data_IF_271022362763
#
_entry.id   IF_271022362763
#
_cell.length_a   1.000
_cell.length_b   1.000
_cell.length_c   1.000
_cell.angle_alpha   90.00
_cell.angle_beta   90.00
_cell.angle_gamma   90.00
#
_symmetry.space_group_name_H-M   'P 1'
#
loop_
_entity.id
_entity.type
_entity.pdbx_description
1 polymer ?
#
# COMPACT_ATOMS: atom_id res chain seq x y z
N UNK A 1 -0.56 31.94 30.97
CA UNK A 1 -0.54 31.28 29.63
C UNK A 1 -0.32 29.95 29.88
N UNK A 2 -0.83 28.35 29.69
CA UNK A 2 -0.02 27.48 30.08
C UNK A 2 0.64 27.01 28.83
N UNK A 3 1.47 26.15 29.53
CA UNK A 3 2.58 25.29 28.70
C UNK A 3 1.87 24.48 27.04
N UNK A 4 0.51 24.11 27.24
CA UNK A 4 0.11 23.41 26.54
C UNK A 4 -0.61 24.90 25.10
N UNK A 5 -1.02 25.87 25.26
CA UNK A 5 -0.97 26.74 24.02
C UNK A 5 -0.08 27.25 23.44
N UNK A 6 1.47 26.93 23.82
CA UNK A 6 2.87 27.37 23.18
C UNK A 6 2.98 25.76 21.99
N UNK A 7 2.55 24.85 22.86
CA UNK A 7 2.99 23.46 21.96
C UNK A 7 2.07 23.47 21.25
N UNK A 8 0.39 24.09 21.10
CA UNK A 8 -0.52 23.74 19.91
C UNK A 8 -0.16 24.29 18.35
N UNK A 9 0.21 25.78 19.26
CA UNK A 9 0.63 26.38 18.14
C UNK A 9 2.50 26.36 17.18
N UNK A 10 3.07 25.48 18.15
CA UNK A 10 4.14 24.88 17.27
C UNK A 10 4.25 24.09 16.63
N UNK A 11 2.52 22.66 16.97
CA UNK A 11 2.51 21.86 15.95
C UNK A 11 1.73 22.63 14.91
N UNK A 12 0.83 23.05 15.11
CA UNK A 12 0.58 23.54 14.11
C UNK A 12 0.92 24.42 12.67
N UNK A 13 2.44 25.46 13.18
CA UNK A 13 3.37 25.42 12.18
C UNK A 13 4.11 24.74 11.77
N UNK A 14 4.29 23.70 12.22
CA UNK A 14 5.27 22.54 11.98
C UNK A 14 4.25 22.18 10.94
N UNK A 15 3.14 21.22 10.88
CA UNK A 15 2.51 20.84 9.63
C UNK A 15 2.18 21.89 8.75
N UNK A 16 1.83 23.19 8.56
CA UNK A 16 1.61 24.39 7.54
C UNK A 16 3.27 24.05 6.58
N UNK A 17 4.68 24.17 7.34
CA UNK A 17 5.44 23.77 6.99
C UNK A 17 5.86 22.81 6.38
N UNK A 18 5.63 21.74 6.73
CA UNK A 18 5.38 20.46 5.67
C UNK A 18 4.37 20.03 4.89
N UNK A 19 3.51 20.95 4.85
CA UNK A 19 2.61 20.99 4.10
C UNK A 19 2.68 21.64 2.71
N UNK A 20 3.89 23.15 3.08
CA UNK A 20 4.47 23.89 2.20
C UNK A 20 5.43 22.90 1.63
N UNK A 21 6.17 22.05 1.87
CA UNK A 21 7.18 22.01 1.55
C UNK A 21 7.16 20.32 0.65
N UNK A 22 6.21 19.58 0.92
CA UNK A 22 5.08 18.81 0.46
C UNK A 22 5.07 19.77 -1.40
N UNK A 23 4.39 20.55 -0.92
CA UNK A 23 4.05 21.28 -2.44
C UNK A 23 4.48 21.78 -3.01
N UNK A 24 5.86 22.07 -2.62
CA UNK A 24 6.96 22.79 -3.21
C UNK A 24 7.94 21.76 -3.54
N UNK A 25 8.13 20.57 -3.21
CA UNK A 25 8.84 19.47 -3.89
C UNK A 25 7.95 18.87 -5.67
N UNK A 26 6.69 18.98 -5.19
CA UNK A 26 6.32 18.77 -6.39
C UNK A 26 6.64 19.82 -7.42
N UNK A 27 6.77 21.13 -6.99
CA UNK A 27 6.55 22.71 -7.65
C UNK A 27 4.98 23.12 -8.33
N UNK A 28 4.29 22.29 -7.31
CA UNK A 28 3.09 22.99 -7.58
C UNK A 28 2.69 24.33 -6.20
N UNK A 29 1.89 25.26 -7.18
CA UNK A 29 0.98 26.42 -6.19
C UNK A 29 0.00 26.13 -4.90
N UNK A 30 -0.21 26.86 -4.03
CA UNK A 30 -1.16 26.39 -3.15
C UNK A 30 -2.26 26.27 -4.01
N UNK A 31 -2.80 27.57 -4.85
CA UNK A 31 -3.98 27.04 -5.51
C UNK A 31 -4.00 26.69 -6.95
N UNK A 32 -3.00 25.96 -7.11
CA UNK A 32 -2.97 24.29 -7.97
C UNK A 32 -3.37 23.30 -6.72
N UNK A 33 -3.07 23.24 -5.87
CA UNK A 33 -3.43 21.79 -4.76
C UNK A 33 -5.19 22.16 -4.19
N UNK A 34 -5.27 23.67 -4.02
CA UNK A 34 -6.31 24.00 -3.64
C UNK A 34 -6.98 23.39 -4.74
N UNK A 35 -7.45 23.60 -5.86
CA UNK A 35 -8.26 23.71 -7.13
C UNK A 35 -8.04 21.78 -7.40
N UNK A 36 -6.83 20.93 -7.29
CA UNK A 36 -6.92 19.83 -7.10
C UNK A 36 -7.81 19.17 -6.47
N UNK A 37 -7.78 19.13 -5.33
CA UNK A 37 -8.57 18.88 -3.57
C UNK A 37 -9.91 19.17 -3.82
N UNK A 38 -10.39 20.67 -4.49
CA UNK A 38 -11.82 20.95 -4.60
C UNK A 38 -11.99 21.92 -3.05
N UNK A 39 -10.74 22.17 -2.55
CA UNK A 39 -10.51 23.40 -1.19
C UNK A 39 -11.09 24.62 -1.98
N UNK A 40 -11.71 25.53 -1.24
CA UNK A 40 -11.90 26.66 -1.26
C UNK A 40 -10.86 27.60 -1.50
N UNK A 41 -10.24 28.40 -2.67
CA UNK A 41 -8.58 29.10 -2.45
C UNK A 41 -8.79 29.98 -1.00
N UNK A 42 -9.81 30.77 -0.53
CA UNK A 42 -9.80 31.62 0.26
C UNK A 42 -9.36 31.21 1.86
N UNK A 43 -10.00 29.99 1.96
CA UNK A 43 -9.78 28.57 2.94
C UNK A 43 -8.34 28.68 2.92
N UNK A 44 -8.25 27.74 2.10
CA UNK A 44 -6.98 27.13 1.49
C UNK A 44 -5.78 28.04 2.19
N UNK A 45 -5.59 29.62 1.54
CA UNK A 45 -4.52 30.55 1.61
C UNK A 45 -4.63 30.81 3.46
N UNK A 46 -5.82 30.81 4.13
CA UNK A 46 -6.04 31.41 5.99
C UNK A 46 -5.50 30.13 6.34
N UNK A 47 -5.59 29.01 5.89
CA UNK A 47 -5.07 27.74 6.75
C UNK A 47 -3.38 27.55 6.42
N UNK A 48 -2.88 27.79 4.98
CA UNK A 48 -1.23 28.08 4.79
C UNK A 48 -0.96 29.41 4.97
N UNK A 49 -1.47 30.41 5.59
CA UNK A 49 -0.76 31.81 6.44
C UNK A 49 -0.83 31.58 7.60
N UNK A 50 -1.27 30.48 8.30
CA UNK A 50 -1.71 30.16 9.73
C UNK A 50 -3.08 31.12 10.71
N UNK A 51 -3.49 31.55 9.83
CA UNK A 51 -4.43 32.50 9.95
C UNK A 51 -5.67 31.52 10.51
N UNK A 52 -6.02 30.07 10.34
CA UNK A 52 -6.33 29.04 10.89
C UNK A 52 -6.16 27.66 10.56
N UNK A 53 -6.04 26.94 11.34
CA UNK A 53 -5.42 25.66 11.47
C UNK A 53 -6.03 24.55 10.23
N UNK A 54 -5.30 23.72 9.70
CA UNK A 54 -5.81 22.72 8.67
C UNK A 54 -6.93 22.08 9.13
N UNK A 55 -8.20 22.25 8.54
CA UNK A 55 -9.28 20.91 9.17
C UNK A 55 -8.22 19.43 8.85
N UNK A 56 -9.08 18.40 10.24
CA UNK A 56 -8.23 17.41 9.73
C UNK A 56 -8.44 16.40 8.28
N UNK A 57 -9.78 16.60 8.09
CA UNK A 57 -10.06 16.14 6.38
C UNK A 57 -9.33 16.48 5.34
N UNK A 58 -8.91 18.03 5.50
CA UNK A 58 -8.04 18.29 4.35
C UNK A 58 -6.92 17.98 4.64
N UNK A 59 -6.50 17.45 5.96
CA UNK A 59 -4.74 16.56 5.87
C UNK A 59 -4.94 15.82 5.46
N UNK A 60 -6.26 14.75 5.55
CA UNK A 60 -6.23 13.42 5.04
C UNK A 60 -6.05 13.56 3.27
N UNK A 61 -6.95 14.34 2.60
CA UNK A 61 -7.12 14.43 1.19
C UNK A 61 -5.77 15.06 1.10
N UNK A 62 -4.82 15.90 1.83
CA UNK A 62 -3.96 16.33 1.17
C UNK A 62 -2.46 14.88 1.48
N UNK A 63 -3.07 14.09 2.66
CA UNK A 63 -1.62 13.13 2.66
C UNK A 63 -2.27 12.29 1.39
N UNK A 64 -3.10 11.90 1.13
CA UNK A 64 -3.45 10.71 -0.04
C UNK A 64 -2.91 11.34 -1.43
N UNK A 65 -3.44 12.73 -1.40
CA UNK A 65 -2.52 13.84 -3.11
C UNK A 65 -1.04 13.23 -3.01
N UNK A 66 -0.60 13.79 -1.54
CA UNK A 66 0.76 12.98 -1.93
C UNK A 66 1.53 12.13 -1.51
N UNK A 67 0.83 10.57 -1.48
CA UNK A 67 1.08 9.78 -1.02
C UNK A 67 1.61 9.34 0.21
N UNK A 68 2.05 10.63 1.03
CA UNK A 68 2.09 10.29 2.42
C UNK A 68 1.25 9.92 3.54
N UNK A 69 1.95 9.50 4.65
CA UNK A 69 1.16 8.93 5.77
C UNK A 69 0.17 10.09 6.46
N UNK A 70 -0.77 10.40 6.72
CA UNK A 70 -1.08 11.46 7.33
C UNK A 70 -0.21 11.56 8.84
N UNK A 71 0.78 10.93 9.37
CA UNK A 71 1.10 11.04 10.46
C UNK A 71 2.34 11.84 10.64
N UNK A 72 3.07 11.86 9.43
CA UNK A 72 4.27 12.39 8.34
C UNK A 72 3.90 13.52 8.91
N UNK A 73 2.61 14.08 8.03
CA UNK A 73 2.48 15.82 8.14
C UNK A 73 1.86 16.11 9.84
N UNK A 74 1.61 15.16 10.30
CA UNK A 74 0.87 16.11 11.60
C UNK A 74 2.20 15.99 12.77
N UNK A 75 3.05 14.97 12.62
CA UNK A 75 4.79 14.51 13.39
C UNK A 75 5.50 14.95 13.11
N UNK A 76 5.70 15.28 11.76
CA UNK A 76 7.14 14.95 11.07
C UNK A 76 7.88 13.79 10.93
N UNK A 77 7.18 12.56 11.59
CA UNK A 77 7.80 11.28 11.62
C UNK A 77 7.11 10.34 10.61
N UNK A 78 8.26 9.55 9.86
CA UNK A 78 7.28 8.30 8.79
C UNK A 78 7.31 7.40 9.77
N UNK A 79 6.12 7.07 9.89
CA UNK A 79 5.58 5.94 10.44
C UNK A 79 6.14 4.22 9.75
N UNK A 80 6.47 5.00 9.00
CA UNK A 80 6.88 3.58 8.10
C UNK A 80 8.90 3.25 7.84
N UNK A 81 9.19 2.17 8.20
CA UNK A 81 10.86 2.40 8.06
C UNK A 81 11.32 2.58 7.05
N UNK A 82 12.19 3.11 6.71
CA UNK A 82 13.19 3.70 5.59
C UNK A 82 14.07 2.50 5.40
N UNK A 83 14.99 2.04 5.66
CA UNK A 83 16.25 1.33 5.52
C UNK A 83 16.03 -0.71 5.55
N UNK A 84 15.15 -0.51 6.90
CA UNK A 84 14.53 -1.80 6.75
C UNK A 84 13.45 -2.12 7.20
N UNK A 85 12.41 -3.01 7.30
CA UNK A 85 11.29 -3.78 8.27
C UNK A 85 11.69 -5.05 8.24
N UNK A 86 10.98 -5.51 9.62
CA UNK A 86 11.53 -6.40 9.99
C UNK A 86 9.66 -7.20 10.05
N UNK A 87 9.33 -8.04 9.55
CA UNK A 87 7.91 -8.97 9.82
C UNK A 87 7.97 -10.28 10.80
N UNK A 88 7.98 -10.47 12.22
CA UNK A 88 7.71 -11.39 12.45
C UNK A 88 6.92 -12.27 12.24
N UNK A 89 6.98 -13.74 11.94
CA UNK A 89 5.99 -14.74 11.95
C UNK A 89 4.47 -14.53 12.57
N UNK A 90 3.55 -14.71 11.60
CA UNK A 90 2.38 -14.61 11.87
C UNK A 90 1.95 -13.34 12.13
N UNK A 91 2.69 -11.82 12.31
CA UNK A 91 2.66 -10.83 12.45
C UNK A 91 2.56 -9.70 11.31
N UNK A 92 2.15 -10.39 10.15
CA UNK A 92 1.95 -9.89 8.95
C UNK A 92 0.91 -9.65 8.65
N UNK A 93 -0.35 -8.11 8.83
CA UNK A 93 -0.98 -8.10 8.53
C UNK A 93 -1.95 -8.43 7.27
N UNK A 94 -2.95 -9.14 7.57
CA UNK A 94 -3.99 -9.53 6.48
C UNK A 94 -4.88 -8.87 5.52
N UNK A 95 -4.39 -9.04 3.99
CA UNK A 95 -4.99 -7.98 2.96
C UNK A 95 -5.69 -8.66 2.38
N UNK A 96 -7.38 -8.67 2.10
CA UNK A 96 -7.66 -9.19 1.43
C UNK A 96 -8.22 -8.62 -0.04
N UNK A 97 -8.12 -9.20 -1.05
CA UNK A 97 -7.73 -8.98 -2.31
C UNK A 97 -8.82 -9.98 -3.04
N UNK A 98 -8.54 -11.34 -2.73
CA UNK A 98 -9.40 -12.04 -3.46
C UNK A 98 -10.35 -13.20 -2.42
N UNK A 99 -11.45 -13.11 -2.29
CA UNK A 99 -12.43 -14.07 -1.51
C UNK A 99 -11.54 -15.61 -1.32
N UNK A 100 -10.97 -15.89 -2.23
CA UNK A 100 -10.63 -17.21 -2.76
C UNK A 100 -8.81 -17.34 -2.05
N UNK A 101 -8.41 -16.33 -1.51
CA UNK A 101 -7.02 -16.61 -1.05
C UNK A 101 -7.14 -15.57 0.13
N UNK A 102 -6.23 -16.02 1.07
CA UNK A 102 -5.52 -14.94 2.20
C UNK A 102 -3.91 -14.33 1.34
N UNK A 103 -3.95 -12.71 2.07
CA UNK A 103 -3.00 -12.59 1.83
C UNK A 103 -1.94 -11.51 3.04
N UNK A 104 -0.83 -11.74 3.60
CA UNK A 104 -0.22 -11.18 4.16
C UNK A 104 0.60 -10.30 3.66
N UNK A 105 1.02 -8.87 4.24
CA UNK A 105 1.80 -8.24 3.05
C UNK A 105 3.14 -8.29 4.35
N UNK A 106 4.09 -9.07 3.56
CA UNK A 106 5.78 -9.14 4.41
C UNK A 106 6.43 -7.95 5.03
N UNK A 107 6.19 -6.83 4.09
CA UNK A 107 6.81 -5.49 3.77
C UNK A 107 5.95 -4.44 4.46
N UNK A 108 4.56 -4.33 4.87
CA UNK A 108 3.68 -3.35 5.09
C UNK A 108 4.12 -2.23 5.58
N UNK A 109 5.08 -2.24 6.78
CA UNK A 109 5.77 -1.37 7.55
C UNK A 109 7.33 -0.33 6.87
N UNK A 110 7.07 -0.90 5.18
CA UNK A 110 8.41 -0.05 4.61
C UNK A 110 7.94 0.60 3.91
N UNK A 111 8.64 1.92 3.54
CA UNK A 111 8.55 2.96 3.12
C UNK A 111 8.79 2.98 1.70
N UNK A 112 8.05 3.18 0.73
CA UNK A 112 8.43 3.80 -0.89
C UNK A 112 8.83 2.28 -1.47
N UNK A 113 8.36 1.04 -1.28
CA UNK A 113 8.35 0.06 -1.68
C UNK A 113 8.84 0.02 -3.34
N UNK A 114 9.61 -0.96 -3.93
CA UNK A 114 9.53 -1.12 -5.38
C UNK A 114 8.67 -2.44 -5.53
N UNK A 115 8.66 -3.08 -4.58
CA UNK A 115 7.68 -4.67 -4.90
C UNK A 115 7.18 -4.75 -3.55
N UNK A 116 6.61 -5.15 -3.60
CA UNK A 116 5.39 -5.58 -2.46
C UNK A 116 5.35 -7.31 -2.07
N UNK A 117 6.37 -7.64 -1.45
CA UNK A 117 6.14 -9.35 -0.63
C UNK A 117 4.79 -9.78 0.10
N UNK A 118 4.03 -10.66 -0.65
CA UNK A 118 2.98 -11.33 0.08
C UNK A 118 3.43 -12.66 0.40
N UNK A 119 3.02 -13.23 1.75
CA UNK A 119 2.84 -14.54 1.69
C UNK A 119 1.23 -14.81 1.14
N UNK A 120 0.95 -15.60 0.71
CA UNK A 120 -0.01 -15.97 -0.34
C UNK A 120 -0.94 -17.39 0.48
N UNK A 121 -1.35 -17.63 0.75
CA UNK A 121 -2.28 -19.18 0.99
C UNK A 121 -3.82 -19.40 0.17
N UNK A 122 -3.23 -20.08 -1.04
CA UNK A 122 -4.37 -20.80 -1.57
C UNK A 122 -5.16 -22.07 -0.96
N UNK A 123 -6.47 -21.84 -0.27
CA UNK A 123 -6.92 -22.59 0.39
C UNK A 123 -7.84 -23.94 -0.80
N UNK A 124 -8.23 -25.02 -0.65
CA UNK A 124 -8.65 -26.12 -1.48
C UNK A 124 -10.18 -25.77 -1.67
N UNK A 125 -10.13 -25.63 -3.27
CA UNK A 125 -11.12 -25.34 -3.76
C UNK A 125 -11.89 -26.41 -3.65
N UNK A 126 -13.08 -26.79 -3.01
CA UNK A 126 -14.17 -27.78 -3.40
C UNK A 126 -14.74 -27.94 -4.63
N UNK A 127 -14.23 -29.01 -5.69
CA UNK A 127 -15.11 -29.34 -7.14
C UNK A 127 -14.20 -28.22 -8.17
N UNK A 128 -14.25 -28.71 -9.37
CA UNK A 128 -14.02 -28.68 -10.74
C UNK A 128 -14.18 -26.99 -10.69
N UNK A 129 -14.13 -26.15 -9.92
CA UNK A 129 -14.26 -24.41 -10.36
C UNK A 129 -12.87 -24.21 -11.48
N UNK A 130 -13.54 -23.35 -12.42
CA UNK A 130 -12.81 -23.02 -13.13
C UNK A 130 -11.58 -21.68 -12.17
N UNK A 131 -10.42 -21.42 -12.86
CA UNK A 131 -9.65 -20.47 -12.42
C UNK A 131 -10.01 -19.33 -12.26
N UNK A 132 -10.51 -18.37 -10.90
CA UNK A 132 -10.70 -16.97 -10.84
C UNK A 132 -9.28 -16.19 -11.63
N UNK A 133 -9.63 -15.65 -13.16
CA UNK A 133 -8.50 -14.99 -13.65
C UNK A 133 -8.66 -13.65 -13.24
N UNK A 134 -7.00 -12.89 -12.78
CA UNK A 134 -6.63 -11.31 -12.75
C UNK A 134 -5.96 -11.01 -13.68
N UNK A 135 -5.66 -9.46 -13.52
CA UNK A 135 -4.90 -8.91 -13.89
C UNK A 135 -4.31 -7.66 -13.52
N UNK A 136 -3.08 -7.52 -13.19
CA UNK A 136 -2.36 -5.78 -12.77
C UNK A 136 -1.56 -5.67 -13.27
N UNK A 137 -0.94 -4.40 -13.16
CA UNK A 137 0.07 -3.77 -13.95
C UNK A 137 0.96 -3.96 -13.42
N UNK A 138 2.15 -4.11 -14.19
CA UNK A 138 3.62 -4.37 -13.90
C UNK A 138 4.25 -5.84 -13.81
N UNK A 139 4.75 -6.88 -13.12
CA UNK A 139 5.40 -7.92 -12.92
C UNK A 139 5.08 -8.56 -11.73
N UNK A 140 5.29 -9.95 -11.43
CA UNK A 140 5.13 -10.95 -10.34
C UNK A 140 6.23 -12.48 -10.42
N UNK A 141 6.41 -12.07 -9.37
CA UNK A 141 7.65 -13.83 -9.25
C UNK A 141 6.69 -14.24 -7.85
N UNK A 142 6.89 -15.41 -7.97
CA UNK A 142 5.73 -16.65 -7.05
C UNK A 142 6.91 -17.69 -6.61
N UNK A 143 7.18 -17.79 -5.66
CA UNK A 143 8.26 -19.10 -5.44
C UNK A 143 6.79 -19.84 -4.56
N UNK A 144 6.73 -21.05 -4.40
CA UNK A 144 5.92 -22.13 -3.92
C UNK A 144 6.50 -22.93 -2.48
N UNK A 145 6.15 -22.44 -1.41
CA UNK A 145 6.45 -22.48 -0.13
C UNK A 145 6.19 -24.03 0.46
N UNK A 146 5.21 -24.25 0.42
CA UNK A 146 4.31 -25.23 0.53
C UNK A 146 3.20 -25.71 -0.55
N UNK A 147 2.57 -27.14 -0.64
CA UNK A 147 1.69 -27.72 -1.32
C UNK A 147 2.04 -27.37 -2.15
N UNK A 148 0.97 -27.85 -3.39
CA UNK A 148 0.84 -28.10 -4.97
C UNK A 148 0.29 -27.20 -5.08
N UNK A 149 0.69 -26.30 -6.37
CA UNK A 149 -0.37 -25.03 -6.97
C UNK A 149 -0.25 -25.16 -8.44
N UNK A 150 -1.65 -24.81 -8.98
CA UNK A 150 -1.60 -24.70 -10.41
C UNK A 150 -1.76 -23.37 -10.63
N UNK A 151 -1.02 -23.02 -11.57
CA UNK A 151 -0.98 -21.62 -11.95
C UNK A 151 -1.60 -21.41 -13.45
N UNK A 152 -2.28 -20.69 -13.99
CA UNK A 152 -2.68 -20.21 -15.31
C UNK A 152 -2.01 -18.85 -15.44
N UNK A 153 -0.86 -18.66 -16.80
CA UNK A 153 -0.72 -17.29 -16.81
C UNK A 153 -0.96 -17.37 -18.86
N UNK A 154 -1.76 -16.04 -19.31
CA UNK A 154 -2.11 -15.95 -20.57
C UNK A 154 -2.56 -17.34 -21.53
N UNK A 155 -3.13 -18.20 -20.35
CA UNK A 155 -4.11 -19.74 -20.61
C UNK A 155 -2.83 -21.03 -20.41
N UNK A 156 -1.71 -20.43 -20.50
CA UNK A 156 -0.93 -21.90 -19.95
C UNK A 156 -0.81 -22.11 -19.07
N UNK A 157 -1.61 -23.76 -18.41
CA UNK A 157 -1.41 -24.07 -17.22
C UNK A 157 0.19 -24.67 -16.88
N UNK A 158 0.28 -24.78 -15.60
CA UNK A 158 2.07 -25.04 -15.39
C UNK A 158 1.06 -25.77 -13.78
N UNK A 159 2.01 -26.71 -13.42
CA UNK A 159 2.09 -26.92 -12.18
C UNK A 159 3.34 -26.95 -10.83
N UNK A 160 3.14 -26.37 -9.88
CA UNK A 160 4.30 -25.90 -8.83
C UNK A 160 4.33 -26.72 -7.94
N UNK A 161 5.69 -27.52 -7.08
CA UNK A 161 5.19 -27.70 -5.82
C UNK A 161 6.54 -26.64 -5.38
N UNK A 162 6.74 -27.43 -3.65
CA UNK A 162 7.88 -26.57 -3.27
C UNK A 162 8.65 -26.36 -3.61
N UNK A 163 9.64 -25.30 -3.76
CA UNK A 163 11.03 -25.02 -4.42
C UNK A 163 11.14 -24.33 -5.88
N UNK A 164 9.42 -25.23 -6.68
CA UNK A 164 9.50 -24.09 -7.80
C UNK A 164 8.98 -22.05 -7.71
N UNK A 165 9.61 -22.20 -8.77
CA UNK A 165 9.22 -20.71 -9.13
C UNK A 165 8.45 -20.14 -10.61
N UNK A 166 7.72 -18.78 -10.76
CA UNK A 166 7.66 -18.35 -11.86
C UNK A 166 8.07 -17.12 -12.02
N UNK A 167 8.40 -16.34 -13.16
CA UNK A 167 8.43 -15.07 -13.24
C UNK A 167 7.59 -14.53 -14.24
N UNK A 168 6.00 -13.92 -14.49
CA UNK A 168 5.56 -13.12 -15.57
C UNK A 168 5.40 -12.45 -15.38
N UNK A 169 4.95 -11.63 -16.86
CA UNK A 169 4.06 -10.08 -16.77
C UNK A 169 2.14 -10.25 -16.19
N UNK A 170 1.70 -9.70 -15.41
CA UNK A 170 1.06 -9.35 -14.48
C UNK A 170 -0.04 -9.22 -15.33
N UNK A 171 0.34 -8.18 -16.45
CA UNK A 171 -0.67 -7.69 -17.37
C UNK A 171 -1.57 -8.92 -18.35
N UNK A 172 -1.30 -10.08 -18.21
CA UNK A 172 -1.53 -11.12 -18.43
C UNK A 172 -2.43 -12.06 -18.06
N UNK A 173 -3.53 -11.93 -18.27
CA UNK A 173 -4.64 -13.25 -17.39
C UNK A 173 -4.17 -14.06 -16.50
N UNK A 174 -3.72 -14.13 -15.49
CA UNK A 174 -3.12 -14.98 -14.51
C UNK A 174 -4.39 -15.43 -13.38
N UNK A 175 -4.44 -16.72 -12.92
CA UNK A 175 -4.81 -16.98 -11.90
C UNK A 175 -4.49 -18.72 -11.42
N UNK A 176 -4.66 -18.88 -10.01
CA UNK A 176 -3.63 -20.51 -9.48
C UNK A 176 -4.93 -20.91 -8.93
N UNK A 177 -4.85 -21.99 -8.32
CA UNK A 177 -5.52 -22.43 -6.92
C UNK A 177 -4.55 -23.62 -6.42
N UNK A 178 -5.29 -23.88 -4.99
CA UNK A 178 -4.38 -25.24 -4.80
C UNK A 178 -4.90 -26.61 -5.52
N UNK A 179 -4.16 -27.68 -5.58
CA UNK A 179 -4.23 -28.49 -6.26
C UNK A 179 -4.49 -29.68 -4.70
N UNK A 180 -4.49 -31.45 -4.88
CA UNK A 180 -4.71 -32.52 -3.80
C UNK A 180 -5.85 -32.46 -2.96
N UNK A 181 -6.36 -31.51 -3.08
CA UNK A 181 -7.55 -31.20 -1.81
C UNK A 181 -7.26 -30.30 -0.90
N UNK A 182 -5.74 -29.73 -0.63
CA UNK A 182 -4.64 -29.41 0.04
C UNK A 182 -4.44 -27.81 0.22
N UNK A 183 -4.56 -26.79 0.99
CA UNK A 183 -3.79 -25.80 1.15
C UNK A 183 -2.77 -25.32 -0.08
N UNK A 184 -2.40 -24.55 -0.47
CA UNK A 184 -0.54 -24.13 -1.12
C UNK A 184 -0.26 -23.13 -0.53
N UNK A 185 0.94 -22.68 -0.29
CA UNK A 185 1.15 -21.17 -0.02
C UNK A 185 2.66 -20.89 -0.61
N UNK A 186 2.83 -19.38 -1.02
CA UNK A 186 3.76 -19.15 -1.87
C UNK A 186 4.21 -17.66 -1.70
N UNK A 187 5.18 -17.52 -1.96
CA UNK A 187 5.66 -15.77 -1.68
C UNK A 187 5.41 -15.66 -3.30
N UNK A 188 4.82 -14.51 -2.61
CA UNK A 188 4.29 -13.27 -4.14
C UNK A 188 5.20 -12.28 -4.02
N UNK A 189 5.71 -11.80 -5.41
CA UNK A 189 6.51 -10.28 -5.54
C UNK A 189 5.87 -9.57 -6.37
N UNK A 190 5.12 -8.85 -6.07
CA UNK A 190 4.48 -7.56 -7.33
C UNK A 190 5.38 -6.51 -7.35
N UNK A 191 5.99 -5.96 -8.64
CA UNK A 191 6.83 -5.04 -8.89
C UNK A 191 5.95 -4.29 -9.80
#
# INVERSE_FOLDING_TARGET
MSKISSSLSEISRDIISRVKLLREIEEISGETLARELGFDLTEYNKWESGEQEFPMGALVEIAARFKVDLSEIITGKTSKLKTFCLTRANEAPEVSRNPTYGYWNLAYNFHRKKAEPFLVEANPSSGDKPLSLNTHPGQEFDYVVEGRLLISVSGHEMELGPGDCIYYDSTEPHGMKALDGKRARFIAIVL
#
